data_IF_412813725282
#
_entry.id   IF_412813725282
#
_cell.length_a   1.000
_cell.length_b   1.000
_cell.length_c   1.000
_cell.angle_alpha   90.00
_cell.angle_beta   90.00
_cell.angle_gamma   90.00
#
_symmetry.space_group_name_H-M   'P 1'
#
loop_
_entity.id
_entity.type
_entity.pdbx_description
1 polymer ?
#
# COMPACT_ATOMS: atom_id res chain seq x y z
N UNK A 1 -2.28 10.17 -8.38
CA UNK A 1 -3.78 10.27 -7.94
C UNK A 1 -4.17 11.97 -7.98
N UNK A 2 -4.77 12.26 -8.58
CA UNK A 2 -5.41 14.20 -8.15
C UNK A 2 -6.04 13.97 -7.02
N UNK A 3 -5.91 15.25 -6.89
CA UNK A 3 -6.17 15.95 -5.52
C UNK A 3 -7.50 16.05 -5.21
N UNK A 4 -8.52 16.13 -6.29
CA UNK A 4 -9.47 16.08 -6.60
C UNK A 4 -10.19 14.89 -6.13
N UNK A 5 -10.06 14.02 -6.48
CA UNK A 5 -10.69 12.92 -6.78
C UNK A 5 -9.92 12.32 -5.10
N UNK A 6 -8.85 12.19 -4.66
CA UNK A 6 -8.36 12.01 -3.19
C UNK A 6 -9.52 12.45 -1.98
N UNK A 7 -9.57 14.19 -2.28
CA UNK A 7 -10.74 14.62 -1.15
C UNK A 7 -11.99 14.16 -1.63
N UNK A 8 -12.25 13.63 -2.94
CA UNK A 8 -13.65 12.79 -2.86
C UNK A 8 -13.50 11.28 -2.32
N UNK A 9 -12.66 10.95 -2.42
CA UNK A 9 -12.34 9.29 -1.37
C UNK A 9 -12.07 9.91 -0.25
N UNK A 10 -11.86 10.42 0.46
CA UNK A 10 -11.95 10.71 1.93
C UNK A 10 -12.83 11.18 2.48
N UNK A 11 -13.96 12.27 1.91
CA UNK A 11 -14.90 12.32 2.09
C UNK A 11 -15.95 11.25 2.27
N UNK A 12 -16.06 10.85 0.93
CA UNK A 12 -16.98 9.54 1.26
C UNK A 12 -16.27 8.54 2.02
N UNK A 13 -15.15 8.55 2.63
CA UNK A 13 -14.73 7.56 3.97
C UNK A 13 -15.35 8.24 4.90
N UNK A 14 -15.09 8.85 5.30
CA UNK A 14 -15.74 9.74 6.37
C UNK A 14 -17.07 9.50 6.34
N UNK A 15 -17.86 9.71 5.58
CA UNK A 15 -19.24 9.52 5.65
C UNK A 15 -19.95 7.74 5.99
N UNK A 16 -18.79 7.01 5.11
CA UNK A 16 -18.92 5.56 5.51
C UNK A 16 -18.55 5.31 7.02
N UNK A 17 -17.49 5.48 7.53
CA UNK A 17 -17.10 5.37 8.73
C UNK A 17 -18.05 5.99 10.08
N UNK A 18 -18.83 6.98 9.70
CA UNK A 18 -19.54 7.89 10.64
C UNK A 18 -21.07 6.51 10.82
N UNK A 19 -21.59 5.82 9.80
CA UNK A 19 -22.62 4.77 9.98
C UNK A 19 -22.09 3.49 9.96
N UNK A 20 -21.41 3.34 9.86
CA UNK A 20 -20.69 2.01 9.68
C UNK A 20 -19.22 1.72 11.05
N UNK A 21 -19.30 0.62 11.70
CA UNK A 21 -18.44 1.15 12.88
C UNK A 21 -17.76 -0.79 12.26
N UNK A 22 -17.98 -1.31 11.65
CA UNK A 22 -17.04 -2.77 10.80
C UNK A 22 -15.86 -2.10 10.03
N UNK A 23 -15.24 -3.14 10.30
CA UNK A 23 -13.99 -3.01 9.60
C UNK A 23 -14.27 -3.37 8.17
N UNK A 24 -13.80 -2.32 6.98
CA UNK A 24 -14.08 -2.28 5.62
C UNK A 24 -12.78 -2.60 4.60
N UNK A 25 -13.38 -3.80 4.04
CA UNK A 25 -11.77 -4.28 3.14
C UNK A 25 -12.13 -3.46 1.35
N UNK A 26 -11.38 -2.71 0.98
CA UNK A 26 -11.66 -1.97 -0.32
C UNK A 26 -10.62 -2.41 -1.33
N UNK A 27 -10.83 -2.88 -2.14
CA UNK A 27 -10.10 -3.15 -3.45
C UNK A 27 -9.38 -1.85 -3.70
N UNK A 28 -8.26 -2.34 -3.90
CA UNK A 28 -6.74 -1.30 -4.65
C UNK A 28 -6.46 -1.76 -5.86
N UNK A 29 -6.91 -1.38 -6.80
CA UNK A 29 -6.25 -2.03 -8.40
C UNK A 29 -4.49 -1.41 -8.34
N UNK A 30 -4.04 -2.43 -8.65
CA UNK A 30 -2.54 -1.45 -8.86
C UNK A 30 -2.15 -2.40 -10.37
N UNK A 31 -0.95 -1.68 -10.91
CA UNK A 31 -0.10 -2.33 -12.29
C UNK A 31 -1.30 -2.07 -13.48
N UNK A 32 -2.35 -1.24 -13.19
CA UNK A 32 -2.53 -0.73 -15.10
C UNK A 32 -1.69 -0.05 -15.43
N UNK A 33 -1.01 1.00 -14.91
CA UNK A 33 -0.16 1.29 -15.59
C UNK A 33 1.67 1.38 -15.27
N UNK A 34 1.99 -0.31 -15.18
CA UNK A 34 2.54 -0.63 -14.54
C UNK A 34 4.23 -0.59 -15.14
N UNK A 35 4.55 0.28 -15.72
CA UNK A 35 6.08 0.93 -16.38
C UNK A 35 6.08 2.55 -15.75
N UNK A 36 5.05 2.69 -15.08
CA UNK A 36 4.89 4.07 -14.48
C UNK A 36 5.21 4.01 -12.96
N UNK A 37 6.29 4.53 -12.26
CA UNK A 37 6.51 4.30 -10.76
C UNK A 37 5.29 5.50 -10.24
N UNK A 38 4.91 6.10 -10.76
CA UNK A 38 3.01 6.80 -10.22
C UNK A 38 2.11 6.10 -10.27
N UNK A 39 2.54 4.30 -10.50
CA UNK A 39 1.65 3.98 -10.12
C UNK A 39 1.42 3.16 -8.73
N UNK A 40 2.67 2.91 -8.47
CA UNK A 40 3.04 2.51 -7.01
C UNK A 40 2.94 3.68 -6.04
N UNK A 41 3.21 4.96 -6.59
CA UNK A 41 3.25 5.95 -5.66
C UNK A 41 1.91 6.17 -5.30
N UNK A 42 0.69 5.79 -6.05
CA UNK A 42 -0.57 6.02 -6.01
C UNK A 42 -1.19 5.29 -5.07
N UNK A 43 -1.01 3.91 -5.46
CA UNK A 43 -0.88 2.49 -4.81
C UNK A 43 -0.65 2.54 -3.11
N UNK A 44 0.31 3.63 -2.75
CA UNK A 44 0.77 4.04 -1.24
C UNK A 44 0.10 4.87 -0.71
N UNK A 45 -0.32 6.02 -1.91
CA UNK A 45 -1.23 7.12 -1.26
C UNK A 45 -2.37 6.94 -0.85
N UNK A 46 -2.80 5.98 -1.88
CA UNK A 46 -4.60 5.04 -1.48
C UNK A 46 -4.25 4.44 0.12
N UNK A 47 -3.55 3.22 0.00
CA UNK A 47 -3.03 2.59 1.21
C UNK A 47 -3.09 3.89 2.34
N UNK A 48 -2.40 4.80 2.47
CA UNK A 48 -1.65 5.30 3.48
C UNK A 48 -3.73 6.50 3.69
N UNK A 49 -4.08 6.32 2.95
CA UNK A 49 -6.28 7.25 3.32
C UNK A 49 -6.40 6.03 3.67
N UNK A 50 -6.45 4.71 3.63
CA UNK A 50 -7.09 3.65 3.65
C UNK A 50 -6.91 3.24 5.63
N UNK A 51 -5.44 3.43 5.58
CA UNK A 51 -4.76 3.04 7.08
C UNK A 51 -5.50 4.48 7.97
N UNK A 52 -5.93 5.42 7.70
CA UNK A 52 -6.08 7.05 9.00
C UNK A 52 -7.50 6.29 8.81
N UNK A 53 -8.38 6.02 8.16
CA UNK A 53 -9.75 5.72 7.71
C UNK A 53 -10.08 4.19 8.39
N UNK A 54 -8.77 3.38 8.70
CA UNK A 54 -8.95 2.28 9.57
C UNK A 54 -9.56 1.61 8.71
N UNK A 55 -9.50 1.35 7.11
CA UNK A 55 -9.70 0.50 6.46
C UNK A 55 -8.86 -0.06 6.22
N UNK A 56 -9.00 -1.34 5.55
CA UNK A 56 -8.23 -2.45 5.02
C UNK A 56 -8.06 -2.54 3.53
N UNK A 57 -6.91 -2.11 3.03
CA UNK A 57 -6.77 -2.80 1.15
C UNK A 57 -6.89 -3.74 1.06
N UNK A 58 -7.31 -4.38 -0.37
CA UNK A 58 -7.50 -5.45 -0.89
C UNK A 58 -6.54 -5.42 -2.47
N UNK A 59 -5.62 -5.96 -2.48
CA UNK A 59 -4.36 -5.11 -3.77
C UNK A 59 -5.10 -6.43 -5.12
N UNK A 60 -5.49 -6.02 -5.66
CA UNK A 60 -5.93 -6.52 -7.18
C UNK A 60 -4.64 -5.83 -8.04
N UNK A 61 -3.85 -7.05 -8.53
CA UNK A 61 -2.87 -6.80 -9.72
C UNK A 61 -3.23 -6.86 -10.88
N UNK A 62 -3.67 -5.84 -11.79
CA UNK A 62 -3.34 -6.15 -13.54
C UNK A 62 -2.27 -7.06 -13.83
N UNK A 63 -3.41 -8.05 -15.16
CA UNK A 63 -2.24 -9.10 -15.56
C UNK A 63 -0.92 -8.65 -15.87
N UNK A 64 -0.73 -7.31 -16.53
CA UNK A 64 1.07 -6.31 -17.06
C UNK A 64 1.65 -6.23 -16.15
N UNK A 65 0.82 -6.39 -14.16
CA UNK A 65 2.27 -6.32 -13.76
C UNK A 65 3.68 -7.38 -13.72
N UNK A 66 3.40 -8.87 -14.49
CA UNK A 66 4.66 -9.55 -14.57
C UNK A 66 5.28 -8.88 -15.60
N UNK A 67 4.98 -8.05 -16.36
CA UNK A 67 6.00 -7.38 -17.32
C UNK A 67 6.88 -5.77 -17.04
N UNK A 68 6.40 -5.68 -15.97
CA UNK A 68 7.24 -4.85 -15.11
C UNK A 68 8.06 -4.81 -14.32
N UNK A 69 9.32 -3.74 -14.37
CA UNK A 69 10.74 -3.95 -13.77
C UNK A 69 9.88 -3.80 -12.22
N UNK A 70 8.61 -3.15 -11.41
CA UNK A 70 8.51 -3.27 -10.45
C UNK A 70 7.65 -4.25 -10.11
N UNK A 71 7.44 -5.30 -10.90
CA UNK A 71 7.03 -6.54 -10.32
C UNK A 71 6.80 -6.94 -8.75
N UNK A 72 8.21 -6.75 -8.61
CA UNK A 72 8.40 -7.78 -6.98
C UNK A 72 7.98 -6.99 -6.04
N UNK A 73 7.84 -5.82 -6.71
CA UNK A 73 6.88 -4.04 -5.39
C UNK A 73 5.51 -4.59 -5.45
N UNK A 74 4.73 -5.18 -6.87
CA UNK A 74 3.46 -5.43 -6.95
C UNK A 74 3.33 -6.52 -6.02
N UNK A 75 3.67 -7.57 -6.30
CA UNK A 75 3.99 -8.83 -5.46
C UNK A 75 3.99 -8.46 -3.57
N UNK A 76 5.00 -7.88 -3.54
CA UNK A 76 4.95 -8.22 -1.95
C UNK A 76 3.89 -6.80 -1.30
N UNK A 77 3.73 -5.60 -2.41
CA UNK A 77 2.76 -4.98 -1.55
C UNK A 77 1.46 -6.01 -1.73
N UNK A 78 0.88 -6.64 -2.74
CA UNK A 78 -0.19 -7.36 -2.21
C UNK A 78 -0.13 -8.48 -1.14
N UNK A 79 1.12 -9.34 -0.74
CA UNK A 79 1.24 -9.90 0.03
C UNK A 79 1.41 -9.26 1.77
N UNK A 80 1.62 -8.11 1.47
CA UNK A 80 1.72 -7.56 2.76
C UNK A 80 0.12 -6.83 3.33
N UNK A 81 -0.37 -6.58 2.22
CA UNK A 81 -1.99 -6.04 2.04
C UNK A 81 -3.08 -7.10 2.97
N UNK A 82 -2.45 -7.84 1.90
CA UNK A 82 -3.75 -8.90 1.96
C UNK A 82 -4.00 -9.99 2.81
N UNK A 83 -2.83 -9.98 3.51
CA UNK A 83 -2.78 -10.88 4.98
C UNK A 83 -3.11 -9.26 6.06
N UNK A 84 -4.22 -9.61 7.04
CA UNK A 84 -4.80 -8.50 7.77
C UNK A 84 -3.80 -7.93 8.71
N UNK A 85 -3.36 -9.85 8.88
CA UNK A 85 -2.10 -9.84 10.19
C UNK A 85 -0.76 -8.43 10.44
N UNK A 86 -0.30 -9.01 8.66
CA UNK A 86 0.75 -8.27 8.50
C UNK A 86 0.42 -6.61 8.07
N UNK A 87 -0.32 -6.70 7.91
CA UNK A 87 -0.82 -5.35 6.89
C UNK A 87 -1.56 -4.40 8.95
N UNK A 88 -1.62 -4.77 9.74
CA UNK A 88 -1.90 -4.14 10.85
C UNK A 88 -1.35 -4.01 11.67
N UNK A 89 -0.27 -4.75 11.62
CA UNK A 89 0.94 -4.95 13.03
C UNK A 89 1.99 -4.00 11.92
N UNK A 90 2.43 -4.53 10.82
CA UNK A 90 3.86 -4.34 10.74
C UNK A 90 3.55 -2.31 9.90
N UNK A 91 4.58 -2.03 9.15
CA UNK A 91 4.75 -1.07 8.04
C UNK A 91 5.34 -2.34 7.06
N UNK A 92 5.49 -1.32 5.74
CA UNK A 92 5.77 -2.23 4.35
C UNK A 92 7.13 -2.18 4.48
N UNK A 93 8.16 -1.72 5.24
CA UNK A 93 9.71 -2.02 5.56
C UNK A 93 9.42 -3.28 6.69
N UNK A 94 9.24 -3.24 7.84
CA UNK A 94 9.42 -3.94 8.38
C UNK A 94 8.35 -5.57 8.28
N UNK A 95 7.50 -5.44 7.44
CA UNK A 95 7.00 -6.76 6.80
C UNK A 95 8.45 -7.05 5.76
N UNK A 96 8.89 -6.33 4.80
CA UNK A 96 10.56 -6.94 4.03
C UNK A 96 11.09 -7.12 4.84
N UNK A 97 11.38 -6.46 5.80
CA UNK A 97 13.01 -7.03 6.84
C UNK A 97 12.48 -7.89 7.87
N UNK A 98 11.31 -7.83 8.87
CA UNK A 98 11.62 -8.55 10.30
C UNK A 98 10.69 -9.62 9.35
N UNK A 99 9.56 -9.84 9.02
CA UNK A 99 8.91 -10.95 8.60
C UNK A 99 9.50 -11.56 7.57
N UNK A 100 10.09 -11.33 6.42
CA UNK A 100 10.51 -12.02 5.41
C UNK A 100 11.81 -12.22 5.53
N UNK A 101 12.47 -11.36 6.24
CA UNK A 101 14.13 -11.28 6.21
C UNK A 101 14.70 -10.83 5.38
N UNK A 102 16.32 -10.12 6.01
CA UNK A 102 17.09 -9.83 5.27
C UNK A 102 17.23 -10.34 4.31
N UNK A 103 17.99 -10.52 2.96
CA UNK A 103 18.27 -11.29 2.08
C UNK A 103 17.09 -12.28 1.22
N UNK A 104 15.85 -11.89 1.97
CA UNK A 104 14.81 -12.29 0.90
C UNK A 104 14.18 -11.61 -0.20
N UNK A 105 13.48 -12.31 -1.08
CA UNK A 105 13.42 -11.63 -2.47
C UNK A 105 12.53 -10.78 -2.03
N UNK A 106 11.51 -10.38 -1.22
CA UNK A 106 10.80 -9.34 -0.34
C UNK A 106 11.95 -7.97 -0.43
N UNK A 107 12.47 -8.16 0.53
CA UNK A 107 13.78 -7.17 1.00
C UNK A 107 14.54 -7.34 0.27
N UNK A 108 15.06 -7.68 -1.02
CA UNK A 108 15.60 -7.63 -2.07
C UNK A 108 14.85 -6.18 -3.25
N UNK A 109 13.72 -6.46 -3.51
CA UNK A 109 12.74 -6.14 -4.06
C UNK A 109 12.34 -4.52 -3.31
N UNK A 110 12.38 -4.71 -1.92
CA UNK A 110 11.97 -3.13 -1.56
C UNK A 110 13.54 -2.23 -1.50
N UNK A 111 14.86 -3.26 -1.00
CA UNK A 111 15.77 -2.52 -1.57
C UNK A 111 16.18 -1.55 -2.63
N UNK A 112 15.88 -2.18 -3.59
CA UNK A 112 16.16 -1.89 -4.96
C UNK A 112 15.36 -1.12 -5.81
N UNK A 113 13.66 -0.75 -4.91
CA UNK A 113 13.35 0.15 -4.76
C UNK A 113 13.42 1.46 -4.17
N UNK A 114 13.54 1.41 -2.96
CA UNK A 114 14.52 2.34 -2.35
C UNK A 114 15.56 3.34 -2.57
N UNK A 115 16.51 2.25 -3.29
CA UNK A 115 17.80 3.02 -3.68
C UNK A 115 17.63 3.50 -5.39
N UNK A 116 16.70 3.43 -5.51
CA UNK A 116 16.08 4.06 -7.01
C UNK A 116 14.88 5.10 -7.13
N UNK A 117 14.09 5.25 -5.71
CA UNK A 117 13.25 6.19 -5.36
C UNK A 117 13.24 6.40 -3.79
N UNK A 118 14.21 6.95 -3.36
CA UNK A 118 14.69 6.96 -1.79
C UNK A 118 13.60 8.06 -0.99
N UNK A 119 13.09 9.07 -1.73
CA UNK A 119 12.09 9.75 -1.92
C UNK A 119 10.51 8.98 -1.61
N UNK A 120 10.10 8.15 -2.17
CA UNK A 120 9.02 7.55 -2.11
C UNK A 120 9.22 6.52 -0.79
N UNK A 121 9.97 5.82 -0.75
CA UNK A 121 10.38 5.01 0.40
C UNK A 121 10.38 5.64 1.90
N UNK A 122 11.38 7.26 1.74
CA UNK A 122 10.50 7.71 2.92
C UNK A 122 9.41 8.38 3.68
N UNK A 123 9.07 8.72 2.40
CA UNK A 123 7.32 9.11 2.74
C UNK A 123 6.42 8.05 2.87
N UNK A 124 6.18 6.80 2.53
CA UNK A 124 5.44 5.67 2.75
C UNK A 124 6.13 4.42 3.14
N UNK A 125 6.89 3.99 2.96
CA UNK A 125 7.85 2.35 3.52
C UNK A 125 7.68 2.18 5.13
N UNK A 126 7.84 3.00 6.05
CA UNK A 126 7.28 3.15 7.45
C UNK A 126 6.26 3.70 8.09
N UNK A 127 5.13 4.05 7.24
CA UNK A 127 3.34 4.28 7.66
C UNK A 127 3.27 3.06 8.49
N UNK A 128 2.53 2.73 9.55
CA UNK A 128 1.95 2.01 10.22
C UNK A 128 0.80 1.88 10.47
N UNK A 129 -0.54 1.27 10.22
CA UNK A 129 -2.21 1.20 10.66
C UNK A 129 -2.43 1.46 12.05
N UNK A 130 -1.36 0.79 13.34
CA UNK A 130 -1.81 1.26 14.70
C UNK A 130 -1.39 2.56 14.76
N UNK A 131 -0.52 3.61 14.29
CA UNK A 131 -0.01 4.57 14.24
C UNK A 131 -1.22 5.89 13.30
N UNK A 132 -1.41 5.50 12.64
CA UNK A 132 -2.24 6.05 11.50
C UNK A 132 -3.58 6.41 11.69
N UNK A 133 -4.20 4.63 12.06
CA UNK A 133 -5.92 4.85 12.26
C UNK A 133 -6.33 5.90 12.98
N UNK A 134 -7.47 6.25 12.69
CA UNK A 134 -8.15 7.62 13.57
C UNK A 134 -9.52 7.03 13.80
N UNK A 135 -9.58 5.47 13.85
CA UNK A 135 -10.54 4.82 14.54
C UNK A 135 -10.33 3.20 14.71
#
# INVERSE_FOLDING_TARGET
>A
MRKCLRDLIERKLKIWKKYCKKQTRLYVLVAYDSQDVNDIVNAFERIKILMRYGCIPYIMRYKEFKNSEMRGMYITLARWCNQVSFYKKTSFRQFCTDINGIGSSSHRYMSEFENKYPDVAEKYFDLRFEELSEY
#
